data_IF_130953176682
#
_entry.id   IF_130953176682
#
_cell.length_a   1.000
_cell.length_b   1.000
_cell.length_c   1.000
_cell.angle_alpha   90.00
_cell.angle_beta   90.00
_cell.angle_gamma   90.00
#
_symmetry.space_group_name_H-M   'P 1'
#
loop_
_entity.id
_entity.type
_entity.pdbx_description
1 polymer ?
#
# COMPACT_ATOMS: atom_id res chain seq x y z
N UNK A 1 -23.96 -20.87 -10.50
CA UNK A 1 -24.86 -20.51 -8.99
C UNK A 1 -24.88 -21.70 -8.12
N UNK A 2 -24.12 -22.41 -8.67
CA UNK A 2 -24.21 -24.04 -8.44
C UNK A 2 -23.67 -24.75 -6.84
N UNK A 3 -22.81 -23.63 -6.24
CA UNK A 3 -22.17 -23.78 -4.89
C UNK A 3 -22.95 -23.58 -3.49
N UNK A 4 -24.41 -23.23 -3.52
CA UNK A 4 -25.10 -23.01 -2.63
C UNK A 4 -24.25 -21.28 -2.20
N UNK A 5 -22.93 -20.88 -2.37
CA UNK A 5 -22.61 -19.66 -1.61
C UNK A 5 -22.90 -18.31 -2.31
N UNK A 6 -23.61 -17.48 -0.96
CA UNK A 6 -23.60 -16.28 -1.99
C UNK A 6 -22.42 -15.52 -1.48
N UNK A 7 -22.19 -15.02 -3.07
CA UNK A 7 -20.54 -14.38 -3.83
C UNK A 7 -21.12 -12.89 -3.41
N UNK A 8 -22.58 -12.39 -3.65
CA UNK A 8 -22.89 -11.12 -3.16
C UNK A 8 -22.32 -11.02 -1.37
N UNK A 9 -22.89 -11.66 -0.64
CA UNK A 9 -22.52 -10.98 0.84
C UNK A 9 -21.19 -11.12 0.98
N UNK A 10 -20.54 -12.21 0.48
CA UNK A 10 -19.20 -12.33 0.68
C UNK A 10 -18.73 -10.60 0.00
N UNK A 11 -18.94 -10.27 -1.42
CA UNK A 11 -18.61 -8.95 -1.65
C UNK A 11 -18.43 -7.73 -0.57
N UNK A 12 -19.99 -8.16 0.01
CA UNK A 12 -20.30 -6.90 0.69
C UNK A 12 -19.86 -6.92 1.86
N UNK A 13 -19.46 -7.75 2.58
CA UNK A 13 -18.80 -7.88 3.43
C UNK A 13 -17.51 -7.36 3.45
N UNK A 14 -16.41 -7.47 2.72
CA UNK A 14 -15.03 -7.20 2.38
C UNK A 14 -15.32 -5.44 1.90
N UNK A 15 -16.75 -4.87 1.25
CA UNK A 15 -16.35 -4.06 1.09
C UNK A 15 -16.74 -3.08 2.16
N UNK A 16 -17.90 -3.41 3.29
CA UNK A 16 -17.71 -2.60 4.37
C UNK A 16 -16.32 -2.53 5.38
N UNK A 17 -15.97 -4.02 5.17
CA UNK A 17 -14.78 -3.74 5.91
C UNK A 17 -13.52 -3.09 5.60
N UNK A 18 -13.63 -3.23 4.25
CA UNK A 18 -12.37 -2.08 3.94
C UNK A 18 -12.64 -0.60 4.05
N UNK A 19 -14.15 -0.02 3.66
CA UNK A 19 -14.64 0.95 4.14
C UNK A 19 -14.46 1.63 5.84
N UNK A 20 -14.87 0.69 6.51
CA UNK A 20 -13.86 1.01 7.70
C UNK A 20 -13.01 1.20 8.19
N UNK A 21 -11.97 0.49 7.69
CA UNK A 21 -10.43 0.79 7.93
C UNK A 21 -9.99 1.66 7.04
N UNK A 22 -10.56 2.15 5.74
CA UNK A 22 -10.13 3.03 4.94
C UNK A 22 -10.71 4.62 6.05
N UNK A 23 -12.00 4.52 6.55
CA UNK A 23 -12.66 6.13 7.72
C UNK A 23 -11.68 5.86 8.62
N UNK A 24 -11.76 5.20 9.38
CA UNK A 24 -10.78 4.51 10.47
C UNK A 24 -9.68 5.47 10.10
N UNK A 25 -8.58 5.20 9.10
CA UNK A 25 -7.34 5.68 8.87
C UNK A 25 -7.48 7.11 8.60
N UNK A 26 -8.48 7.54 7.37
CA UNK A 26 -8.71 8.87 7.65
C UNK A 26 -8.80 10.02 9.07
N UNK A 27 -10.12 9.23 10.24
CA UNK A 27 -10.09 10.05 11.25
C UNK A 27 -9.02 9.80 11.53
N UNK A 28 -7.95 9.32 11.67
CA UNK A 28 -6.56 9.22 13.04
C UNK A 28 -5.65 9.84 12.24
N UNK A 29 -5.33 9.99 10.77
CA UNK A 29 -4.58 10.99 9.53
C UNK A 29 -5.19 12.72 10.22
N UNK A 30 -6.30 12.49 10.12
CA UNK A 30 -6.97 14.20 10.72
C UNK A 30 -6.74 14.41 11.79
N UNK A 31 -6.55 13.68 12.98
CA UNK A 31 -6.22 13.90 14.00
C UNK A 31 -5.09 13.89 14.10
N UNK A 32 -3.65 13.47 13.51
CA UNK A 32 -2.41 13.11 13.75
C UNK A 32 -2.01 14.52 12.85
N UNK A 33 -2.93 15.38 11.86
CA UNK A 33 -2.17 16.18 11.21
C UNK A 33 -3.03 17.80 12.25
N UNK A 34 -3.66 17.50 12.43
CA UNK A 34 -4.84 18.76 13.21
C UNK A 34 -5.29 20.00 12.21
N UNK A 35 -4.37 19.64 10.81
CA UNK A 35 -5.39 20.27 10.42
C UNK A 35 -5.38 20.17 8.91
N UNK A 36 -6.24 19.98 8.00
CA UNK A 36 -7.21 19.25 6.64
C UNK A 36 -6.69 20.55 5.85
N UNK A 37 -5.28 20.74 4.91
CA UNK A 37 -5.37 21.87 3.90
C UNK A 37 -5.89 20.84 2.64
N UNK A 38 -6.24 21.66 1.54
CA UNK A 38 -6.54 21.39 0.25
C UNK A 38 -5.17 20.47 -0.42
N UNK A 39 -4.17 20.96 0.07
CA UNK A 39 -2.72 20.27 -0.47
C UNK A 39 -3.25 18.80 -0.08
N UNK A 40 -3.87 18.62 0.95
CA UNK A 40 -3.54 16.78 1.66
C UNK A 40 -4.96 16.13 -0.03
N UNK A 41 -5.60 16.72 -0.90
CA UNK A 41 -6.68 16.06 -1.16
C UNK A 41 -6.09 16.02 -3.02
N UNK A 42 -4.98 16.37 -2.84
CA UNK A 42 -4.30 16.31 -3.91
C UNK A 42 -3.85 15.49 -4.93
N UNK A 43 -4.01 14.84 -5.91
CA UNK A 43 -3.12 14.18 -6.96
C UNK A 43 -2.27 13.12 -6.16
N UNK A 44 -1.24 14.24 -5.70
CA UNK A 44 0.28 14.03 -5.39
C UNK A 44 -0.23 12.59 -3.86
N UNK A 45 -0.97 13.52 -3.36
CA UNK A 45 -1.31 12.56 -2.17
C UNK A 45 -1.36 11.19 -2.14
N UNK A 46 -2.60 11.04 -3.26
CA UNK A 46 -3.28 9.79 -3.47
C UNK A 46 -1.95 8.92 -4.51
N UNK A 47 -1.02 9.19 -5.04
CA UNK A 47 -0.04 8.73 -5.32
C UNK A 47 0.81 7.84 -4.39
N UNK A 48 1.25 9.00 -3.60
CA UNK A 48 2.33 8.58 -2.28
C UNK A 48 1.10 7.20 -1.58
N UNK A 49 0.14 7.24 -1.50
CA UNK A 49 -0.66 5.82 -0.37
C UNK A 49 -0.93 5.37 -1.63
N UNK A 50 -1.35 4.83 -2.73
CA UNK A 50 -0.93 3.99 -3.66
C UNK A 50 0.59 3.49 -4.24
N UNK A 51 1.34 4.08 -4.00
CA UNK A 51 2.92 3.66 -3.95
C UNK A 51 3.38 2.95 -2.76
N UNK A 52 2.52 3.44 -1.21
CA UNK A 52 2.82 2.35 0.05
C UNK A 52 1.98 1.12 -0.20
N UNK A 53 1.13 1.33 -0.94
CA UNK A 53 -0.02 -0.45 -1.14
C UNK A 53 1.18 -1.12 -2.25
N UNK A 54 2.08 -0.49 -3.28
CA UNK A 54 2.22 -1.31 -4.08
C UNK A 54 3.14 -1.83 -3.90
N UNK A 55 4.40 -0.95 -3.26
CA UNK A 55 5.66 -1.60 -2.65
C UNK A 55 5.08 -2.52 -1.64
N UNK A 56 3.99 -2.54 -0.89
CA UNK A 56 3.76 -3.58 -0.10
C UNK A 56 3.31 -5.08 -0.23
N UNK A 57 2.38 -4.58 -1.52
CA UNK A 57 1.91 -5.98 -2.29
C UNK A 57 0.92 -6.26 -1.60
N UNK A 58 -0.65 -6.65 -3.19
CA UNK A 58 -1.71 -6.60 -2.74
C UNK A 58 -2.09 -8.14 -1.59
N UNK A 59 -1.17 -8.48 -1.43
CA UNK A 59 -1.58 -10.25 -1.25
C UNK A 59 -1.91 -10.41 0.57
N UNK A 60 -1.25 -9.34 1.11
CA UNK A 60 -1.59 -9.58 2.59
C UNK A 60 -1.86 -7.59 3.23
N UNK A 61 -2.13 -7.50 4.87
CA UNK A 61 -2.55 -6.36 5.10
C UNK A 61 -1.03 -6.22 6.25
N UNK A 62 -0.06 -6.88 6.09
CA UNK A 62 1.48 -6.33 6.69
C UNK A 62 2.28 -5.87 5.78
N UNK A 63 2.27 -6.01 4.11
CA UNK A 63 2.84 -5.89 2.97
C UNK A 63 2.34 -3.86 3.12
N UNK A 64 1.33 -3.41 3.51
CA UNK A 64 0.84 -2.25 2.73
C UNK A 64 1.41 -1.23 4.20
N UNK A 65 1.07 -2.14 5.41
CA UNK A 65 2.19 -1.41 6.70
C UNK A 65 3.73 -0.75 6.36
N UNK A 66 4.26 -2.50 6.17
CA UNK A 66 5.91 -2.55 5.77
C UNK A 66 6.13 -1.27 5.08
N UNK A 67 5.60 -1.36 3.61
CA UNK A 67 5.53 -0.43 2.44
C UNK A 67 5.20 0.68 3.22
N UNK A 68 4.58 1.21 3.55
CA UNK A 68 4.41 2.58 4.29
C UNK A 68 5.31 3.05 5.05
N UNK A 69 6.20 1.97 5.96
CA UNK A 69 6.74 2.72 7.02
C UNK A 69 8.18 2.48 6.16
N UNK A 70 8.55 2.16 5.24
CA UNK A 70 9.88 2.30 4.39
C UNK A 70 9.72 3.34 3.49
N UNK A 71 8.35 3.67 2.80
CA UNK A 71 8.05 5.16 2.09
C UNK A 71 8.51 6.46 3.00
N UNK A 72 7.77 6.18 4.13
CA UNK A 72 7.79 7.50 5.05
C UNK A 72 9.14 7.81 5.59
N UNK A 73 9.91 6.41 5.72
CA UNK A 73 11.52 6.66 6.57
C UNK A 73 11.90 7.35 4.69
N UNK A 74 12.14 6.82 3.88
CA UNK A 74 12.42 7.00 2.46
C UNK A 74 12.14 8.92 2.51
N UNK A 75 10.95 9.12 2.72
CA UNK A 75 9.90 10.41 2.81
C UNK A 75 11.35 11.36 3.89
N UNK A 76 11.44 10.79 4.72
CA UNK A 76 11.38 11.90 5.99
C UNK A 76 13.16 12.20 5.40
N UNK A 77 13.75 10.72 4.87
CA UNK A 77 15.12 11.10 4.14
C UNK A 77 15.66 12.27 3.65
N UNK A 78 15.06 11.92 2.33
CA UNK A 78 14.97 13.02 0.81
C UNK A 78 14.22 14.26 1.47
N UNK A 79 13.43 14.59 2.00
CA UNK A 79 12.44 16.08 2.42
C UNK A 79 13.81 16.40 2.95
N UNK A 80 14.50 16.06 3.72
CA UNK A 80 16.04 17.16 4.18
C UNK A 80 16.85 17.62 3.47
N UNK A 81 17.03 16.55 2.63
CA UNK A 81 18.40 16.78 1.86
C UNK A 81 17.41 17.69 0.15
N UNK A 82 16.17 17.84 -0.32
CA UNK A 82 15.99 18.36 -1.52
C UNK A 82 14.21 18.53 -1.87
N UNK A 83 14.05 19.85 -1.71
CA UNK A 83 12.48 20.67 -2.02
C UNK A 83 11.35 19.49 -3.14
N UNK A 84 12.72 19.04 -4.00
CA UNK A 84 12.11 18.95 -5.52
C UNK A 84 11.97 16.62 -4.65
N UNK A 85 11.10 16.87 -3.80
CA UNK A 85 10.46 14.97 -3.20
C UNK A 85 9.83 14.73 -4.52
N UNK A 86 9.31 15.33 -4.96
CA UNK A 86 8.37 14.67 -6.45
C UNK A 86 8.60 13.93 -7.79
N UNK A 87 10.03 14.51 -7.87
CA UNK A 87 10.85 13.61 -8.41
C UNK A 87 11.22 12.02 -8.31
N UNK A 88 12.07 12.26 -6.71
CA UNK A 88 12.42 11.28 -5.98
C UNK A 88 11.04 10.32 -6.29
N UNK A 89 10.04 10.97 -5.81
CA UNK A 89 8.79 9.70 -5.65
C UNK A 89 8.41 9.21 -6.75
N UNK A 90 8.47 9.64 -8.28
CA UNK A 90 8.65 9.67 -9.49
C UNK A 90 9.33 8.50 -9.73
N UNK A 91 10.59 8.40 -9.38
CA UNK A 91 11.72 7.62 -9.83
C UNK A 91 11.55 6.24 -8.47
N UNK A 92 11.12 6.62 -8.03
CA UNK A 92 11.28 5.54 -6.95
C UNK A 92 9.28 4.74 -7.24
N UNK A 93 8.52 4.87 -7.92
CA UNK A 93 7.32 4.46 -8.13
C UNK A 93 7.60 3.76 -9.29
N UNK A 94 8.75 4.56 -10.82
CA UNK A 94 8.92 3.41 -11.59
C UNK A 94 9.64 2.26 -11.13
N UNK A 95 11.03 2.63 -10.24
CA UNK A 95 11.63 1.40 -10.12
C UNK A 95 11.30 0.39 -8.59
N UNK A 96 10.29 0.63 -8.63
CA UNK A 96 9.31 -0.20 -7.78
C UNK A 96 8.22 -1.75 -8.26
N UNK A 97 7.80 -0.41 -9.54
CA UNK A 97 6.77 -1.41 -10.46
C UNK A 97 7.77 -2.40 -11.80
N UNK A 98 8.71 -1.91 -11.63
CA UNK A 98 9.57 -2.49 -12.78
C UNK A 98 10.80 -3.92 -12.14
N UNK A 99 11.29 -3.58 -10.65
CA UNK A 99 12.03 -4.59 -9.96
C UNK A 99 10.76 -5.47 -8.94
N UNK A 100 9.51 -4.73 -9.00
CA UNK A 100 8.96 -5.75 -7.70
C UNK A 100 7.29 -5.49 -7.88
N UNK A 101 7.32 -6.31 -9.29
CA UNK A 101 5.70 -6.33 -9.66
C UNK A 101 4.62 -6.52 -9.09
N UNK A 102 5.51 -7.49 -7.93
CA UNK A 102 4.17 -8.13 -7.07
C UNK A 102 4.38 -7.43 -5.63
N UNK A 103 5.68 -6.64 -5.04
CA UNK A 103 5.41 -5.99 -3.74
C UNK A 103 6.72 -6.83 -3.20
N UNK A 104 7.13 -6.44 -2.31
CA UNK A 104 8.23 -6.96 -1.16
C UNK A 104 7.52 -8.29 -1.12
N UNK A 105 6.08 -8.42 -0.47
CA UNK A 105 6.38 -9.77 0.24
C UNK A 105 5.37 -10.97 -1.12
N UNK A 106 5.23 -10.20 -2.64
CA UNK A 106 4.86 -10.94 -3.63
C UNK A 106 6.00 -11.96 -3.56
N UNK A 107 7.85 -11.26 -3.70
CA UNK A 107 9.00 -11.67 -3.92
C UNK A 107 9.07 -12.91 -2.77
N UNK A 108 8.78 -12.50 -1.19
CA UNK A 108 8.65 -13.21 -0.63
C UNK A 108 8.05 -14.61 -0.18
N UNK A 109 6.59 -14.50 -0.80
CA UNK A 109 5.76 -15.46 -1.06
C UNK A 109 6.30 -16.93 -2.36
N UNK A 110 6.83 -15.96 -3.41
CA UNK A 110 7.22 -16.87 -4.19
C UNK A 110 8.77 -17.16 -3.97
N UNK A 111 9.78 -17.42 -3.03
CA UNK A 111 10.52 -17.71 -2.38
C UNK A 111 9.93 -19.18 -1.34
N UNK A 112 9.06 -18.73 -0.84
CA UNK A 112 8.12 -19.69 -0.07
C UNK A 112 7.04 -20.93 -0.67
N UNK A 113 7.03 -20.61 -2.17
CA UNK A 113 6.45 -21.41 -3.38
C UNK A 113 7.41 -22.61 -3.56
N UNK A 114 8.32 -22.23 -3.92
CA UNK A 114 9.37 -22.78 -4.32
C UNK A 114 10.19 -23.44 -3.70
N UNK A 115 10.54 -23.47 -2.36
CA UNK A 115 10.88 -24.34 -1.18
C UNK A 115 10.28 -25.10 -1.10
N UNK A 116 9.16 -25.47 -1.14
CA UNK A 116 7.75 -26.46 -1.05
C UNK A 116 7.90 -27.62 -2.55
N UNK A 117 8.78 -27.14 -3.27
CA UNK A 117 8.70 -28.26 -4.68
C UNK A 117 10.06 -29.05 -4.15
N UNK A 118 10.69 -28.80 -3.83
CA UNK A 118 12.25 -29.70 -3.34
C UNK A 118 12.24 -30.57 -1.94
N UNK A 119 10.57 -30.44 -1.25
CA UNK A 119 10.65 -31.69 -0.35
C UNK A 119 8.69 -32.77 -0.75
N UNK A 120 8.54 -32.66 -1.75
CA UNK A 120 7.45 -34.07 -2.42
C UNK A 120 8.40 -34.65 -3.59
#
# INVERSE_FOLDING_TARGET
RSLGYNVWLHKYLSFILAGAFAGLAGVLWAYYNGFVSPVEVQLITSVETLLMVAMGGPGTLVGPALGAGLIVFLKNFVSVYTKRWLLILGGVYICVILFAPQGILGTLRDKTTAARKESA
#
